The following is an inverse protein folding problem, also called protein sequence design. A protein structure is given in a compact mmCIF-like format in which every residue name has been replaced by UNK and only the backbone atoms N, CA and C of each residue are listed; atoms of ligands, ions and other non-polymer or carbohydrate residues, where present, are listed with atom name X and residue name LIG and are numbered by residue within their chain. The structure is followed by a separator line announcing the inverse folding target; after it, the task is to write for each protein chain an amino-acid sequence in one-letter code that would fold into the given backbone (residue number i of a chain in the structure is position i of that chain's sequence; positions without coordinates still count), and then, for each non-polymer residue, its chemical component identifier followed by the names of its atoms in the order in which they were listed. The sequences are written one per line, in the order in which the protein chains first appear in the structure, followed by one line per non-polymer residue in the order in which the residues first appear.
data_IF_833644852961
#
_entry.id   IF_833644852961
#
_cell.length_a   1.000
_cell.length_b   1.000
_cell.length_c   1.000
_cell.angle_alpha   90.00
_cell.angle_beta   90.00
_cell.angle_gamma   90.00
#
_symmetry.space_group_name_H-M   'P 1'
#
loop_
_entity.id
_entity.type
_entity.pdbx_description
1 polymer ?
#
# COMPACT_ATOMS: atom_id res chain seq x y z
N UNK A 1 -16.72 23.43 20.71
CA UNK A 1 -15.00 22.88 19.26
C UNK A 1 -15.80 22.18 18.43
N UNK A 2 -15.94 22.45 17.24
CA UNK A 2 -16.42 21.77 16.46
C UNK A 2 -15.19 20.63 16.22
N UNK A 3 -15.45 19.87 16.03
CA UNK A 3 -14.67 18.35 16.01
C UNK A 3 -14.69 18.65 13.94
N UNK A 4 -13.31 19.32 13.62
CA UNK A 4 -13.21 19.28 11.96
C UNK A 4 -12.92 18.11 11.98
N UNK A 5 -13.68 17.02 11.53
CA UNK A 5 -13.66 15.57 11.27
C UNK A 5 -12.75 15.27 9.77
N UNK A 6 -12.64 16.51 9.44
CA UNK A 6 -12.10 16.71 7.54
C UNK A 6 -11.13 15.61 7.80
N UNK A 7 -10.71 14.82 6.56
CA UNK A 7 -10.13 14.27 6.20
C UNK A 7 -8.68 15.11 5.39
N UNK A 8 -7.84 14.77 6.12
CA UNK A 8 -6.52 15.12 5.56
C UNK A 8 -6.26 15.27 3.80
N UNK A 9 -5.97 15.65 2.89
CA UNK A 9 -5.86 16.46 2.00
C UNK A 9 -5.64 14.86 1.17
N UNK A 10 -4.81 14.32 1.20
CA UNK A 10 -4.22 13.37 0.75
C UNK A 10 -5.07 12.24 0.57
N UNK A 11 -5.79 12.07 1.79
CA UNK A 11 -6.81 10.74 1.93
C UNK A 11 -8.60 11.26 1.06
N UNK A 12 -8.46 12.64 1.25
CA UNK A 12 -9.81 13.10 0.38
C UNK A 12 -9.44 12.90 -1.28
N UNK A 13 -7.98 13.15 -1.70
CA UNK A 13 -7.74 13.03 -2.89
C UNK A 13 -7.65 11.37 -3.19
N UNK A 14 -7.36 10.92 -2.56
CA UNK A 14 -7.74 9.04 -2.60
C UNK A 14 -8.95 8.85 -2.94
N UNK A 15 -10.02 9.19 -1.74
CA UNK A 15 -11.70 9.12 -1.76
C UNK A 15 -11.77 9.92 -3.42
N UNK A 16 -11.95 11.04 -3.33
CA UNK A 16 -12.34 11.63 -4.52
C UNK A 16 -11.61 10.93 -5.80
N UNK A 17 -10.69 10.40 -6.14
CA UNK A 17 -9.96 9.52 -7.61
C UNK A 17 -11.25 7.89 -7.50
N UNK A 18 -11.25 7.32 -6.44
CA UNK A 18 -11.68 5.90 -6.57
C UNK A 18 -13.23 6.25 -6.63
N UNK A 19 -14.11 7.83 -5.93
CA UNK A 19 -15.28 7.71 -5.90
C UNK A 19 -15.71 8.15 -7.50
N UNK A 20 -14.75 8.93 -8.11
CA UNK A 20 -14.53 9.20 -9.70
C UNK A 20 -14.57 7.47 -10.70
N UNK A 21 -14.27 6.77 -9.82
CA UNK A 21 -14.38 5.68 -11.17
C UNK A 21 -12.81 5.20 -11.40
N UNK A 22 -11.44 5.71 -10.95
CA UNK A 22 -10.21 5.94 -11.38
C UNK A 22 -9.82 4.38 -11.00
N UNK A 23 -9.50 3.61 -11.93
CA UNK A 23 -9.04 2.41 -11.68
C UNK A 23 -7.77 1.96 -11.66
N UNK A 24 -6.88 3.15 -12.16
CA UNK A 24 -5.40 2.87 -11.82
C UNK A 24 -4.86 4.03 -11.70
N UNK A 25 -4.54 4.04 -10.32
CA UNK A 25 -3.76 4.92 -8.94
C UNK A 25 -2.48 4.29 -8.46
N UNK A 26 -1.39 5.58 -8.59
CA UNK A 26 -0.20 5.33 -7.56
C UNK A 26 -0.51 5.81 -6.43
N UNK A 27 -0.14 5.19 -5.12
CA UNK A 27 0.12 6.15 -3.85
C UNK A 27 1.63 6.24 -3.56
N UNK A 28 2.09 7.17 -3.55
CA UNK A 28 3.50 7.47 -3.08
C UNK A 28 3.73 8.38 -1.56
N UNK A 29 5.06 8.05 -1.35
CA UNK A 29 5.59 8.79 -0.10
C UNK A 29 6.06 8.17 0.98
N UNK A 30 6.05 8.61 2.28
CA UNK A 30 6.89 7.87 3.31
C UNK A 30 6.25 6.72 4.01
N UNK A 31 7.12 5.44 4.03
CA UNK A 31 6.38 4.27 4.36
C UNK A 31 6.27 4.39 5.94
N UNK A 32 4.83 3.29 5.98
CA UNK A 32 3.84 3.68 7.53
C UNK A 32 3.24 4.16 7.48
N UNK A 33 2.65 5.29 6.34
CA UNK A 33 1.21 6.34 6.11
C UNK A 33 0.29 5.38 6.02
N UNK A 34 0.08 4.02 5.35
CA UNK A 34 -1.20 3.36 5.20
C UNK A 34 -1.71 3.01 3.83
N UNK A 35 -0.72 3.40 2.83
CA UNK A 35 -0.92 3.42 1.51
C UNK A 35 -1.42 1.85 1.06
N UNK A 36 -0.65 0.48 1.40
CA UNK A 36 -1.15 -0.53 1.02
C UNK A 36 -2.48 -1.05 1.57
N UNK A 37 -2.92 -0.18 2.87
CA UNK A 37 -4.22 -0.25 3.67
C UNK A 37 -5.23 -0.01 2.74
N UNK A 38 -5.36 1.30 1.85
CA UNK A 38 -6.02 2.10 1.38
C UNK A 38 -5.85 1.71 0.30
N UNK A 39 -4.99 0.77 -0.71
CA UNK A 39 -5.16 0.01 -1.64
C UNK A 39 -6.13 -1.25 -1.50
N UNK A 40 -5.97 -1.83 -0.02
CA UNK A 40 -7.21 -3.14 -0.43
C UNK A 40 -7.90 -2.42 0.54
N UNK A 41 -8.42 -1.40 0.93
CA UNK A 41 -10.13 -1.56 1.70
C UNK A 41 -10.83 0.05 1.00
N UNK A 42 -10.14 0.86 0.24
CA UNK A 42 -11.17 1.59 0.21
C UNK A 42 -11.71 2.01 -1.43
N UNK A 43 -12.45 2.37 -1.53
CA UNK A 43 -13.57 2.68 -2.59
C UNK A 43 -14.35 1.14 -2.70
N UNK A 44 -14.93 0.94 -3.94
CA UNK A 44 -15.62 -0.04 -4.44
C UNK A 44 -15.02 -1.31 -4.66
N UNK A 45 -14.44 -2.47 -3.87
CA UNK A 45 -13.89 -3.66 -4.14
C UNK A 45 -14.62 -4.94 -4.30
N UNK A 46 -15.94 -4.56 -5.19
CA UNK A 46 -16.64 -5.89 -5.78
C UNK A 46 -15.97 -7.46 -5.23
N UNK A 47 -15.08 -7.67 -6.60
CA UNK A 47 -14.74 -8.75 -7.32
C UNK A 47 -13.68 -9.18 -6.08
N UNK A 48 -13.02 -9.13 -5.18
CA UNK A 48 -11.91 -9.19 -3.69
C UNK A 48 -10.71 -8.03 -4.11
N UNK A 49 -9.98 -8.38 -3.29
CA UNK A 49 -8.43 -7.63 -3.41
C UNK A 49 -7.25 -8.20 -3.49
N UNK A 50 -6.47 -8.48 -3.80
CA UNK A 50 -5.39 -8.97 -3.85
C UNK A 50 -4.16 -8.15 -4.07
N UNK A 51 -2.94 -8.81 -2.99
CA UNK A 51 -1.74 -7.99 -2.88
C UNK A 51 -0.48 -8.71 -2.95
N UNK A 52 0.19 -7.95 -4.07
CA UNK A 52 1.22 -8.48 -4.78
C UNK A 52 2.98 -7.68 -4.34
N UNK A 53 3.34 -8.30 -3.35
CA UNK A 53 4.69 -7.12 -2.64
C UNK A 53 5.89 -7.52 -3.95
N UNK A 54 6.08 -6.59 -4.47
CA UNK A 54 7.28 -6.59 -5.42
C UNK A 54 8.80 -6.61 -4.55
N UNK A 55 9.76 -7.61 -4.77
CA UNK A 55 10.92 -7.76 -4.66
C UNK A 55 11.73 -8.10 -5.30
N UNK A 56 13.51 -7.27 -5.38
CA UNK A 56 14.28 -7.78 -6.41
C UNK A 56 14.42 -9.10 -6.92
N UNK A 57 14.25 -10.25 -6.44
CA UNK A 57 14.29 -11.46 -6.12
C UNK A 57 12.63 -12.06 -7.00
N UNK A 58 11.28 -11.12 -7.39
CA UNK A 58 10.43 -11.76 -7.31
C UNK A 58 10.24 -12.37 -9.08
N UNK A 59 9.66 -13.64 -9.41
CA UNK A 59 10.17 -13.69 -10.75
C UNK A 59 8.49 -13.18 -11.54
N UNK A 60 7.88 -13.97 -13.13
CA UNK A 60 6.91 -13.15 -13.74
C UNK A 60 5.74 -14.91 -13.12
N UNK A 61 6.27 -16.25 -12.57
CA UNK A 61 5.51 -16.22 -12.23
C UNK A 61 4.35 -16.42 -10.84
N UNK A 62 4.96 -15.27 -10.17
CA UNK A 62 4.21 -14.77 -8.57
C UNK A 62 3.02 -13.63 -9.47
N UNK A 63 3.55 -13.37 -10.39
CA UNK A 63 2.74 -12.17 -10.92
C UNK A 63 1.16 -13.22 -12.22
N UNK A 64 1.76 -14.05 -12.68
CA UNK A 64 0.86 -14.59 -13.73
C UNK A 64 1.05 -16.39 -13.61
N UNK A 65 1.57 -17.10 -13.08
CA UNK A 65 1.26 -18.13 -12.45
C UNK A 65 2.29 -19.16 -12.37
N UNK A 66 2.37 -20.33 -11.92
CA UNK A 66 3.55 -21.54 -12.62
C UNK A 66 2.49 -23.08 -12.29
N UNK A 67 3.22 -23.87 -12.33
CA UNK A 67 2.75 -25.06 -12.12
C UNK A 67 3.02 -25.68 -10.96
N UNK A 68 2.54 -26.37 -10.06
CA UNK A 68 3.21 -26.83 -8.61
C UNK A 68 3.04 -28.59 -8.91
N UNK A 69 3.53 -28.98 -8.04
CA UNK A 69 3.48 -30.82 -7.62
C UNK A 69 1.89 -30.81 -7.21
N UNK A 70 1.09 -31.54 -7.28
CA UNK A 70 0.00 -32.51 -6.92
C UNK A 70 0.32 -33.80 -7.35
N UNK A 71 -0.03 -34.25 -5.94
CA UNK A 71 0.55 -36.07 -6.20
C UNK A 71 1.80 -36.38 -7.00
N UNK A 72 1.05 -37.00 -8.06
CA UNK A 72 2.04 -37.94 -9.34
C UNK A 72 1.93 -36.78 -10.50
N UNK A 73 1.34 -35.86 -10.25
CA UNK A 73 1.28 -34.54 -11.82
C UNK A 73 1.56 -33.29 -11.10
N UNK A 74 1.05 -32.44 -12.28
CA UNK A 74 1.12 -30.62 -12.00
C UNK A 74 -0.03 -30.46 -12.23
N UNK A 75 0.18 -29.33 -11.06
CA UNK A 75 -1.27 -28.69 -11.52
C UNK A 75 -0.79 -27.02 -11.80
N UNK A 76 -2.28 -26.56 -12.42
CA UNK A 76 -1.64 -24.92 -12.91
C UNK A 76 -2.19 -24.14 -11.52
N UNK A 77 -1.29 -23.09 -11.01
CA UNK A 77 -2.02 -22.50 -9.63
C UNK A 77 -1.32 -20.87 -10.16
N UNK A 78 -3.17 -19.92 -10.41
CA UNK A 78 -2.58 -18.66 -11.12
C UNK A 78 -1.78 -17.72 -9.89
N UNK A 79 -1.18 -16.89 -10.36
CA UNK A 79 -0.52 -15.95 -9.87
C UNK A 79 -1.07 -14.62 -9.40
N UNK A 80 -0.68 -13.67 -9.07
CA UNK A 80 -1.69 -12.89 -8.29
C UNK A 80 -2.36 -11.88 -9.08
N UNK A 81 -1.96 -11.31 -10.55
CA UNK A 81 -2.10 -10.69 -11.03
C UNK A 81 -3.66 -11.17 -12.06
N UNK A 82 -3.30 -12.36 -12.61
CA UNK A 82 -4.47 -13.38 -12.85
C UNK A 82 -5.60 -13.28 -11.84
N UNK A 83 -5.41 -13.85 -10.70
CA UNK A 83 -6.56 -13.74 -9.37
C UNK A 83 -7.29 -12.64 -9.60
N UNK A 84 -6.20 -11.40 -9.51
CA UNK A 84 -7.47 -10.00 -9.59
C UNK A 84 -7.92 -9.81 -10.90
N UNK A 85 -7.25 -10.10 -11.81
CA UNK A 85 -8.29 -10.11 -13.08
C UNK A 85 -9.42 -10.79 -13.29
N UNK A 86 -9.32 -12.30 -12.48
CA UNK A 86 -10.94 -13.61 -12.63
C UNK A 86 -11.68 -12.60 -11.36
N UNK A 87 -10.87 -12.24 -10.33
CA UNK A 87 -11.86 -11.30 -9.22
C UNK A 87 -12.70 -12.64 -8.44
N UNK A 88 -14.34 -12.33 -8.94
CA UNK A 88 -15.25 -13.62 -7.81
C UNK A 88 -15.69 -14.42 -8.96
N UNK A 89 -15.02 -13.91 -10.20
CA UNK A 89 -15.73 -15.19 -10.86
C UNK A 89 -16.74 -13.98 -12.15
N UNK A 90 -16.78 -13.20 -11.39
CA UNK A 90 -18.19 -12.22 -12.42
C UNK A 90 -17.94 -11.05 -12.35
N UNK A 91 -17.27 -10.43 -11.09
CA UNK A 91 -16.31 -8.84 -11.69
C UNK A 91 -14.69 -9.05 -11.61
N UNK A 92 -13.97 -8.71 -12.39
CA UNK A 92 -12.77 -8.63 -11.96
C UNK A 92 -12.27 -7.52 -10.36
N UNK A 93 -11.45 -7.80 -9.70
CA UNK A 93 -11.13 -7.61 -7.92
C UNK A 93 -10.11 -6.76 -8.38
N UNK A 94 -9.28 -6.23 -7.03
CA UNK A 94 -8.42 -5.00 -7.09
C UNK A 94 -7.30 -5.87 -6.99
N UNK A 95 -6.24 -5.53 -7.98
CA UNK A 95 -4.79 -5.80 -7.58
C UNK A 95 -4.08 -4.82 -7.19
N UNK A 96 -3.39 -4.77 -5.58
CA UNK A 96 -2.47 -4.07 -5.27
C UNK A 96 -1.29 -4.35 -5.16
N UNK A 97 -0.29 -3.22 -6.14
CA UNK A 97 0.86 -3.84 -6.60
C UNK A 97 2.07 -3.18 -5.36
N UNK A 98 2.60 -3.83 -4.10
CA UNK A 98 3.14 -2.69 -2.85
C UNK A 98 4.60 -2.68 -3.58
N UNK A 99 5.09 -1.47 -2.73
CA UNK A 99 6.80 -1.29 -3.55
C UNK A 99 6.88 -1.59 -4.99
N UNK A 100 5.86 -1.01 -5.52
CA UNK A 100 6.64 -1.17 -6.91
C UNK A 100 7.66 -0.67 -7.75
N UNK A 101 8.50 -0.02 -6.84
CA UNK A 101 9.96 0.32 -6.99
C UNK A 101 11.01 -0.40 -7.07
N UNK A 102 10.65 -1.51 -6.94
CA UNK A 102 11.65 -2.60 -5.96
C UNK A 102 11.16 -3.96 -7.52
N UNK A 103 10.10 -3.70 -8.16
CA UNK A 103 10.14 -5.02 -9.17
C UNK A 103 11.25 -4.57 -10.42
N UNK A 104 11.95 -6.03 -10.55
CA UNK A 104 13.26 -5.93 -11.42
C UNK A 104 12.35 -5.93 -12.83
N UNK A 105 13.24 -5.81 -13.74
CA UNK A 105 13.23 -5.53 -15.51
C UNK A 105 12.41 -6.21 -16.08
N UNK A 106 12.22 -7.47 -15.89
CA UNK A 106 11.17 -8.35 -16.33
C UNK A 106 9.82 -8.54 -15.69
N UNK A 107 9.58 -8.31 -14.50
CA UNK A 107 8.88 -8.51 -13.72
C UNK A 107 8.01 -7.11 -14.09
N UNK A 108 8.76 -6.14 -13.80
CA UNK A 108 8.12 -4.66 -13.83
C UNK A 108 7.60 -4.39 -15.91
N UNK A 109 8.10 -5.49 -16.77
CA UNK A 109 7.22 -5.14 -17.81
C UNK A 109 6.12 -6.31 -17.72
N UNK A 110 6.29 -7.24 -17.33
CA UNK A 110 5.20 -8.12 -17.02
C UNK A 110 3.61 -7.32 -16.38
N UNK A 111 4.23 -6.90 -15.27
CA UNK A 111 3.22 -5.76 -14.66
C UNK A 111 2.33 -4.76 -15.53
N UNK A 112 3.28 -4.18 -16.71
CA UNK A 112 2.95 -2.88 -16.96
C UNK A 112 1.74 -3.66 -18.07
N UNK A 113 2.37 -4.74 -18.74
CA UNK A 113 1.29 -5.51 -19.76
C UNK A 113 0.09 -6.13 -19.06
N UNK A 114 -0.08 -6.34 -17.34
CA UNK A 114 -0.76 -7.44 -16.85
C UNK A 114 -2.25 -5.74 -16.63
N UNK A 115 -1.55 -4.88 -15.95
CA UNK A 115 -2.16 -3.67 -15.54
C UNK A 115 -2.34 -2.65 -16.68
N UNK A 116 -2.05 -2.66 -18.08
CA UNK A 116 -2.72 -1.82 -19.00
C UNK A 116 -4.26 -1.78 -19.05
N UNK A 117 -4.84 -0.94 -20.05
CA UNK A 117 -6.43 -0.61 -20.44
C UNK A 117 -6.68 -2.20 -20.04
N UNK A 118 -8.44 -2.02 -20.16
CA UNK A 118 -8.87 -3.54 -19.99
C UNK A 118 -8.81 -3.81 -21.59
N UNK A 119 -9.01 -3.12 -22.71
CA UNK A 119 -8.70 -3.43 -24.28
C UNK A 119 -7.09 -3.93 -24.55
N UNK A 120 -6.21 -3.70 -23.81
CA UNK A 120 -5.00 -4.19 -24.38
C UNK A 120 -4.22 -5.16 -23.36
N UNK A 121 -4.58 -4.85 -21.96
CA UNK A 121 -4.30 -6.14 -21.11
C UNK A 121 -4.51 -7.30 -21.70
N UNK A 122 -3.63 -8.52 -22.13
CA UNK A 122 -4.19 -9.68 -22.69
C UNK A 122 -2.81 -10.77 -22.04
N UNK A 123 -3.38 -12.06 -21.81
CA UNK A 123 -2.76 -12.71 -21.32
C UNK A 123 -2.87 -14.21 -21.78
N UNK A 124 -2.23 -15.25 -22.21
CA UNK A 124 -2.30 -16.41 -22.89
C UNK A 124 -2.31 -17.51 -21.55
N UNK A 125 -2.99 -17.95 -20.99
CA UNK A 125 -2.78 -19.02 -20.01
C UNK A 125 -2.00 -20.42 -20.34
N UNK A 126 -0.79 -20.11 -20.12
CA UNK A 126 -0.09 -21.75 -20.94
C UNK A 126 -0.17 -23.18 -19.87
N UNK A 127 -1.82 -23.27 -19.10
CA UNK A 127 -1.89 -24.28 -19.15
C UNK A 127 -3.07 -24.67 -20.18
N UNK A 128 -3.87 -24.23 -20.59
CA UNK A 128 -5.22 -24.07 -21.15
C UNK A 128 -5.15 -23.66 -22.54
N UNK A 129 -3.84 -23.07 -23.19
CA UNK A 129 -4.00 -22.02 -24.21
C UNK A 129 -5.26 -20.45 -24.42
N UNK A 130 -6.05 -20.52 -22.99
CA UNK A 130 -7.11 -19.72 -22.99
C UNK A 130 -6.59 -18.99 -23.21
N UNK A 131 -6.66 -17.19 -24.35
CA UNK A 131 -6.38 -15.84 -23.65
C UNK A 131 -7.36 -15.36 -22.56
N UNK A 132 -6.96 -14.50 -21.78
CA UNK A 132 -7.49 -14.16 -20.31
C UNK A 132 -7.36 -12.50 -20.52
N UNK A 133 -8.91 -12.00 -20.24
CA UNK A 133 -8.52 -10.53 -19.73
C UNK A 133 -8.90 -10.24 -18.52
N UNK A 134 -8.65 -9.22 -17.74
CA UNK A 134 -9.33 -8.29 -16.54
C UNK A 134 -10.88 -8.68 -17.26
N UNK A 135 -11.29 -8.58 -16.47
CA UNK A 135 -13.26 -8.40 -15.85
C UNK A 135 -13.55 -7.51 -15.29
N UNK A 136 -14.60 -6.82 -15.80
CA UNK A 136 -15.15 -5.51 -15.71
C UNK A 136 -15.15 -5.10 -13.91
N UNK A 137 -14.58 -4.28 -13.23
CA UNK A 137 -14.34 -4.14 -12.54
C UNK A 137 -13.04 -3.98 -11.93
N UNK A 138 -12.15 -4.90 -12.79
CA UNK A 138 -10.53 -4.77 -12.68
C UNK A 138 -10.41 -3.30 -12.24
N UNK A 139 -9.26 -3.11 -11.10
CA UNK A 139 -8.56 -1.95 -10.76
C UNK A 139 -7.46 -2.22 -10.20
N UNK A 140 -6.74 -1.58 -10.52
CA UNK A 140 -4.92 -1.46 -9.59
C UNK A 140 -4.49 -0.37 -8.89
N UNK A 141 -4.27 -0.69 -7.56
CA UNK A 141 -3.58 0.67 -7.01
C UNK A 141 -2.02 -0.28 -6.69
N UNK A 142 -1.08 0.91 -6.92
CA UNK A 142 0.30 0.74 -7.13
C UNK A 142 0.82 1.67 -5.79
N UNK A 143 2.05 0.78 -4.89
CA UNK A 143 2.17 1.86 -3.85
C UNK A 143 4.25 1.43 -4.01
N UNK A 144 4.64 3.27 -3.76
CA UNK A 144 5.95 3.28 -3.67
C UNK A 144 6.44 4.06 -2.16
N UNK A 145 7.34 3.76 -2.21
CA UNK A 145 8.20 4.34 -0.78
C UNK A 145 9.13 5.23 -1.38
N UNK A 146 9.03 5.93 -2.71
CA UNK A 146 9.86 6.84 -3.50
C UNK A 146 9.11 7.96 -2.87
N UNK A 147 9.36 9.67 -2.64
CA UNK A 147 9.16 10.63 -2.54
C UNK A 147 8.98 11.72 -3.44
N UNK A 148 9.68 11.52 -4.19
CA UNK A 148 9.34 12.10 -5.57
C UNK A 148 9.15 11.38 -7.19
N UNK A 149 8.03 12.11 -7.80
CA UNK A 149 7.58 11.37 -9.00
C UNK A 149 8.32 11.10 -9.97
N UNK A 150 9.31 12.00 -10.13
CA UNK A 150 10.34 11.87 -11.43
C UNK A 150 11.41 11.13 -11.52
N UNK A 151 11.26 10.27 -9.80
CA UNK A 151 11.73 8.89 -9.98
C UNK A 151 11.16 7.21 -10.61
N UNK A 152 9.96 7.44 -10.50
CA UNK A 152 9.16 6.79 -11.62
C UNK A 152 9.46 6.43 -13.11
N UNK A 153 9.48 6.02 -13.67
CA UNK A 153 9.61 5.16 -15.18
C UNK A 153 8.61 6.14 -15.97
N UNK A 154 8.47 6.61 -17.03
CA UNK A 154 7.74 7.15 -17.60
C UNK A 154 6.48 6.38 -17.89
N UNK A 155 7.11 5.32 -18.67
CA UNK A 155 6.27 4.21 -19.15
C UNK A 155 4.95 3.51 -17.62
N UNK A 156 5.36 3.92 -16.60
CA UNK A 156 4.32 4.02 -15.68
C UNK A 156 3.59 4.95 -15.46
N UNK A 157 3.73 6.28 -15.60
CA UNK A 157 3.25 7.62 -15.29
C UNK A 157 1.98 7.51 -16.32
N UNK A 158 2.47 7.22 -17.53
CA UNK A 158 1.74 7.06 -18.57
C UNK A 158 0.63 6.15 -18.17
N UNK A 159 0.68 4.95 -18.15
CA UNK A 159 -0.27 4.38 -17.67
C UNK A 159 -1.55 4.38 -16.54
N UNK A 160 -0.61 5.30 -15.58
CA UNK A 160 -0.98 5.41 -13.82
C UNK A 160 -1.43 6.62 -13.90
N UNK A 161 -2.42 7.53 -15.01
CA UNK A 161 -2.22 9.25 -15.21
C UNK A 161 -2.67 9.50 -13.38
N UNK A 162 -2.97 8.84 -12.08
CA UNK A 162 -3.42 9.54 -11.23
C UNK A 162 -2.55 9.07 -10.25
N UNK A 163 -1.60 10.00 -9.33
CA UNK A 163 -0.93 9.55 -8.83
C UNK A 163 -0.79 10.51 -7.26
N UNK A 164 -1.21 9.77 -6.28
CA UNK A 164 -1.19 11.42 -4.77
C UNK A 164 -0.45 10.79 -4.12
N UNK A 165 0.32 11.65 -3.36
CA UNK A 165 1.41 11.75 -2.10
C UNK A 165 0.65 11.78 -0.79
N UNK A 166 0.85 10.50 -0.21
CA UNK A 166 0.10 10.04 1.12
C UNK A 166 1.69 10.52 2.32
N UNK A 167 1.60 12.00 2.69
CA UNK A 167 2.24 12.00 3.73
C UNK A 167 1.90 12.55 5.05
N UNK A 168 0.50 11.61 4.87
CA UNK A 168 -0.14 12.37 6.60
C UNK A 168 -0.65 10.70 6.47
N UNK A 169 -0.64 10.22 8.07
CA UNK A 169 -1.21 8.49 8.12
C UNK A 169 -3.08 9.12 8.32
N UNK A 170 -3.63 8.22 8.27
CA UNK A 170 -5.08 8.27 7.79
C UNK A 170 -5.74 8.48 9.43
N UNK A 171 -6.40 9.52 9.54
CA UNK A 171 -7.29 9.60 10.61
C UNK A 171 -7.61 8.72 11.74
N UNK A 172 -7.97 7.27 11.18
CA UNK A 172 -8.55 6.31 12.17
C UNK A 172 -7.17 5.33 12.50
N UNK A 173 -6.10 5.34 11.90
CA UNK A 173 -5.03 4.84 12.17
C UNK A 173 -4.69 5.57 13.22
N UNK A 174 -4.70 6.97 13.33
CA UNK A 174 -4.10 7.73 14.16
C UNK A 174 -4.80 7.64 15.71
N UNK A 175 -6.11 7.07 15.64
CA UNK A 175 -6.92 6.66 16.33
C UNK A 175 -6.85 5.68 17.30
N UNK A 176 -6.24 4.73 16.48
CA UNK A 176 -5.80 4.17 17.69
C UNK A 176 -4.79 3.95 18.41
N UNK A 177 -4.11 5.12 18.19
CA UNK A 177 -3.34 5.10 19.13
C UNK A 177 -3.78 5.77 20.11
N UNK A 178 -2.97 5.97 21.86
CA UNK A 178 -3.04 6.64 22.64
C UNK A 178 -3.12 7.76 22.79
N UNK A 179 -4.18 8.87 23.42
CA UNK A 179 -4.45 10.06 22.48
C UNK A 179 -2.95 11.42 23.10
N UNK A 180 -2.44 10.83 24.06
CA UNK A 180 -1.09 11.76 24.07
C UNK A 180 0.25 10.86 22.69
N UNK A 181 -0.10 9.90 21.96
CA UNK A 181 0.74 10.03 21.49
C UNK A 181 0.43 10.29 19.85
N UNK A 182 -0.95 11.21 19.35
CA UNK A 182 -1.68 10.98 18.21
C UNK A 182 -0.38 12.36 17.67
N UNK A 183 -0.11 13.68 18.26
CA UNK A 183 0.44 15.14 18.14
C UNK A 183 1.62 14.50 17.69
N UNK A 184 1.89 13.80 18.49
CA UNK A 184 4.05 13.86 18.26
C UNK A 184 3.74 12.83 17.00
N UNK A 185 3.02 11.36 16.81
CA UNK A 185 2.93 10.82 15.80
C UNK A 185 2.49 11.39 14.55
N UNK A 186 1.99 12.10 14.18
CA UNK A 186 1.31 13.00 13.21
C UNK A 186 2.43 13.98 13.00
N UNK A 187 3.11 14.51 13.85
CA UNK A 187 4.42 15.62 13.20
C UNK A 187 5.24 14.95 12.96
N UNK A 188 5.61 13.32 13.27
CA UNK A 188 6.82 12.55 12.80
C UNK A 188 6.14 12.53 11.17
N UNK A 189 5.33 11.76 10.91
CA UNK A 189 4.72 11.44 10.09
C UNK A 189 5.34 11.91 8.29
N UNK A 190 6.07 13.02 8.46
CA UNK A 190 6.45 13.66 7.31
C UNK A 190 7.77 14.92 7.79
N UNK A 191 8.43 14.53 8.85
CA UNK A 191 9.87 14.56 9.73
C UNK A 191 10.97 14.57 8.23
N UNK A 192 11.39 14.25 7.27
CA UNK A 192 11.95 13.65 6.62
C UNK A 192 12.87 12.57 6.67
N UNK A 193 14.14 12.91 7.55
CA UNK A 193 15.20 12.15 7.84
C UNK A 193 14.86 11.92 9.41
N UNK A 194 14.72 12.95 10.25
CA UNK A 194 13.88 12.43 11.65
C UNK A 194 12.79 12.06 11.96
N UNK A 195 11.82 11.31 10.29
CA UNK A 195 10.82 10.80 11.03
C UNK A 195 10.61 9.50 11.65
N UNK A 196 9.83 9.31 12.43
CA UNK A 196 9.35 8.23 13.23
C UNK A 196 7.83 7.78 12.32
N UNK A 197 8.04 6.33 11.62
CA UNK A 197 6.58 5.92 11.48
C UNK A 197 5.62 5.24 12.38
N UNK A 198 4.24 5.51 11.86
CA UNK A 198 3.15 5.09 12.92
C UNK A 198 3.16 3.45 13.64
N UNK A 199 3.65 2.40 12.40
CA UNK A 199 4.36 1.46 12.97
C UNK A 199 5.14 1.58 14.35
N UNK A 200 5.92 2.12 14.25
CA UNK A 200 6.90 2.44 15.45
C UNK A 200 5.91 2.61 16.62
N UNK A 201 5.18 3.70 15.99
CA UNK A 201 4.32 4.15 17.36
C UNK A 201 3.24 2.81 18.10
N UNK A 202 2.84 1.96 17.17
CA UNK A 202 1.95 1.14 17.76
C UNK A 202 2.86 0.47 18.58
N UNK A 203 3.80 -0.20 18.16
CA UNK A 203 4.82 -1.05 18.71
C UNK A 203 5.23 -0.54 20.26
N UNK A 204 5.72 0.90 20.19
CA UNK A 204 5.86 1.73 21.20
C UNK A 204 4.46 1.81 22.32
N UNK A 205 3.09 2.23 22.03
CA UNK A 205 2.29 2.17 22.43
C UNK A 205 1.95 0.89 23.06
N UNK A 206 2.02 0.25 22.63
CA UNK A 206 2.09 -1.78 23.05
C UNK A 206 2.39 -2.06 24.23
N UNK A 207 3.88 -1.78 24.14
CA UNK A 207 4.80 -1.63 25.31
C UNK A 207 4.91 -1.09 26.33
N UNK A 208 5.04 -0.10 26.25
CA UNK A 208 4.72 0.53 27.58
C UNK A 208 3.84 0.42 28.52
N UNK A 209 2.35 -0.24 27.48
CA UNK A 209 1.12 -0.61 28.33
C UNK A 209 1.75 -1.87 29.37
N UNK A 210 2.82 -2.80 29.13
CA UNK A 210 3.47 -3.77 29.91
C UNK A 210 4.60 -3.57 30.96
N UNK A 211 5.19 -2.59 29.97
CA UNK A 211 6.89 -2.53 30.91
C UNK A 211 7.03 -0.96 31.37
N UNK A 212 6.21 0.31 31.35
CA UNK A 212 6.03 1.36 31.41
C UNK A 212 6.99 1.92 30.02
N UNK A 213 6.71 3.42 29.98
CA UNK A 213 7.33 4.24 29.03
C UNK A 213 8.71 4.43 29.03
N UNK A 214 9.69 4.65 29.75
CA UNK A 214 11.05 4.52 29.89
C UNK A 214 11.32 3.36 29.01
N UNK A 215 11.13 1.99 29.58
CA UNK A 215 11.76 0.83 29.13
C UNK A 215 11.11 0.59 27.61
N UNK A 216 10.24 1.14 27.02
CA UNK A 216 9.16 0.75 26.24
C UNK A 216 10.56 1.59 25.01
N UNK A 217 10.16 3.00 25.57
CA UNK A 217 10.85 3.89 24.70
C UNK A 217 12.40 3.45 24.27
N UNK A 218 13.19 2.96 25.14
CA UNK A 218 14.75 2.41 25.25
C UNK A 218 14.58 1.48 24.09
N UNK A 219 13.83 0.59 24.08
CA UNK A 219 13.62 -0.55 23.40
C UNK A 219 13.31 -0.19 21.99
N UNK A 220 12.07 0.67 21.53
CA UNK A 220 11.80 1.07 20.05
C UNK A 220 12.24 2.09 19.69
N UNK A 221 13.07 3.05 20.38
CA UNK A 221 13.72 4.34 20.09
C UNK A 221 15.12 4.45 19.90
N UNK A 222 16.07 3.34 20.97
CA UNK A 222 17.32 3.13 21.17
C UNK A 222 17.78 4.54 21.56
N UNK A 223 19.20 5.41 21.13
CA UNK A 223 19.41 6.64 21.34
C UNK A 223 18.64 7.25 21.55
N UNK A 224 17.47 7.82 20.60
CA UNK A 224 16.71 8.72 20.83
C UNK A 224 15.46 8.71 21.54
N UNK A 225 15.30 7.42 22.47
CA UNK A 225 14.45 7.45 23.51
C UNK A 225 14.23 8.84 24.56
N UNK A 226 14.92 8.90 24.92
CA UNK A 226 15.05 10.16 25.88
C UNK A 226 13.92 11.63 24.94
N UNK A 227 14.97 12.05 24.02
CA UNK A 227 14.49 13.17 23.26
C UNK A 227 13.12 12.57 22.66
N UNK A 228 12.96 11.74 22.09
CA UNK A 228 10.76 11.13 22.31
C UNK A 228 9.95 11.36 22.76
N UNK A 229 10.68 10.53 24.17
CA UNK A 229 9.61 10.95 25.66
C UNK A 229 9.85 12.28 25.92
N UNK A 230 10.55 13.69 25.90
CA UNK A 230 10.30 14.85 26.26
C UNK A 230 9.58 15.31 25.20
N UNK A 231 9.29 14.98 24.01
CA UNK A 231 8.64 15.95 22.89
C UNK A 231 7.40 15.38 22.85
N UNK A 232 7.28 13.65 23.23
CA UNK A 232 5.73 13.52 23.96
C UNK A 232 4.88 14.14 25.07
N UNK A 233 5.66 14.55 26.14
CA UNK A 233 5.39 15.54 27.33
C UNK A 233 5.17 16.79 27.03
N UNK A 234 5.96 17.59 25.90
CA UNK A 234 5.31 18.57 25.14
C UNK A 234 4.38 18.97 24.74
N UNK A 235 4.27 18.18 23.91
CA UNK A 235 3.09 17.72 22.81
C UNK A 235 1.81 17.38 23.99
N UNK A 236 1.96 17.02 24.98
CA UNK A 236 0.57 16.78 25.47
C UNK A 236 0.38 17.89 26.59
N UNK A 237 1.20 18.88 26.84
CA UNK A 237 0.96 20.20 27.50
C UNK A 237 0.11 20.92 26.74
N UNK A 238 0.76 20.64 25.38
CA UNK A 238 0.07 21.77 24.35
C UNK A 238 -1.56 21.58 23.86
N UNK A 239 -1.82 20.55 24.70
CA UNK A 239 -3.83 20.06 24.42
C UNK A 239 -4.51 20.58 25.59
#
# INVERSE_FOLDING_TARGET
MENNNQLPQCWQDVKDALDAGIDRLILFGPPGTGKTFAGLSFGDIQGGAWRLICTDDMTNADVTGHYIPNGNDWAWKDGTAVKAWQGDGLRGGRLVVDEIDKAGGDVFATLLAMTDTPESAKWENPNNGRLLRPLDGFSVVMTTNIEDMRELPEALKDRFPVAIRINQPHPDALNRLSADLRPYALRMADAGDRRISLRTFFAYDKLRKTLGDEKAARLIFHEKAESVLDAIKIDKIAI
#
